data_IF_353734322959
#
_entry.id   IF_353734322959
#
_cell.length_a   1.000
_cell.length_b   1.000
_cell.length_c   1.000
_cell.angle_alpha   90.00
_cell.angle_beta   90.00
_cell.angle_gamma   90.00
#
_symmetry.space_group_name_H-M   'P 1'
#
loop_
_entity.id
_entity.type
_entity.pdbx_description
1 polymer ?
#
# COMPACT_ATOMS: atom_id res chain seq x y z
N UNK A 1 -5.29 8.94 -10.90
CA UNK A 1 -3.89 8.22 -10.02
C UNK A 1 -2.97 7.28 -11.58
N UNK A 2 -1.87 7.89 -12.37
CA UNK A 2 -1.12 6.76 -12.97
C UNK A 2 -0.97 5.23 -12.28
N UNK A 3 -1.26 4.68 -12.92
CA UNK A 3 -1.17 2.86 -12.72
C UNK A 3 0.32 2.37 -12.17
N UNK A 4 1.31 2.40 -13.04
CA UNK A 4 2.86 2.19 -13.21
C UNK A 4 3.64 2.99 -11.99
N UNK A 5 3.00 4.20 -12.25
CA UNK A 5 3.77 4.94 -10.43
C UNK A 5 3.37 4.33 -9.34
N UNK A 6 2.23 4.07 -8.95
CA UNK A 6 1.37 3.66 -8.12
C UNK A 6 2.24 2.34 -7.48
N UNK A 7 2.36 1.44 -8.79
CA UNK A 7 2.97 0.00 -8.53
C UNK A 7 4.31 0.37 -8.42
N UNK A 8 5.31 1.36 -9.22
CA UNK A 8 6.46 1.20 -8.46
C UNK A 8 6.83 2.05 -6.83
N UNK A 9 5.67 2.90 -6.66
CA UNK A 9 5.65 3.13 -4.91
C UNK A 9 5.48 2.54 -4.31
N UNK A 10 4.16 1.33 -4.25
CA UNK A 10 3.97 0.12 -3.83
C UNK A 10 5.03 -0.84 -3.39
N UNK A 11 5.60 -1.21 -4.34
CA UNK A 11 7.15 -1.74 -4.37
C UNK A 11 8.06 -1.33 -3.57
N UNK A 12 8.38 0.05 -3.57
CA UNK A 12 9.65 0.65 -3.11
C UNK A 12 8.99 0.88 -1.50
N UNK A 13 7.71 0.82 -1.14
CA UNK A 13 7.26 1.20 0.23
C UNK A 13 7.51 -0.01 1.14
N UNK A 14 7.15 -1.35 0.67
CA UNK A 14 7.52 -2.70 1.04
C UNK A 14 9.00 -2.82 1.40
N UNK A 15 10.42 -2.65 1.10
CA UNK A 15 11.47 -2.63 1.83
C UNK A 15 11.83 -1.73 2.90
N UNK A 16 10.83 0.00 2.57
CA UNK A 16 11.08 0.67 3.52
C UNK A 16 10.53 0.51 4.89
N UNK A 17 8.78 -0.19 4.54
CA UNK A 17 8.47 -0.38 5.69
C UNK A 17 8.66 -1.60 6.32
N UNK A 18 9.77 -2.59 5.62
CA UNK A 18 10.44 -4.21 6.84
C UNK A 18 11.25 -3.02 7.53
N UNK A 19 12.38 -2.08 6.70
CA UNK A 19 13.37 -0.72 7.59
C UNK A 19 12.83 -0.08 8.63
N UNK A 20 11.43 0.02 8.34
CA UNK A 20 11.02 0.73 9.57
C UNK A 20 10.42 -0.03 10.61
N UNK A 21 9.63 -1.11 10.75
CA UNK A 21 9.91 -2.49 11.22
C UNK A 21 11.00 -3.29 12.34
N UNK A 22 12.44 -3.06 11.84
CA UNK A 22 13.30 -3.37 12.03
C UNK A 22 13.56 -2.46 13.25
N UNK A 23 13.82 -1.54 12.53
CA UNK A 23 14.97 -0.32 13.12
C UNK A 23 14.32 0.55 14.22
N UNK A 24 12.89 0.98 13.89
CA UNK A 24 11.69 1.51 14.66
C UNK A 24 10.87 0.79 15.33
N UNK A 25 10.24 -0.55 15.40
CA UNK A 25 9.26 -1.20 15.82
C UNK A 25 9.88 -2.42 16.50
N UNK A 26 11.13 -1.96 16.59
CA UNK A 26 12.60 -3.20 16.77
C UNK A 26 12.03 -4.89 16.80
N UNK A 27 11.64 -5.15 15.31
CA UNK A 27 11.70 -6.33 14.24
C UNK A 27 10.32 -6.93 14.91
N UNK A 28 9.61 -5.57 15.91
CA UNK A 28 8.39 -6.01 16.19
C UNK A 28 6.74 -5.84 14.58
N UNK A 29 5.93 -6.45 13.96
CA UNK A 29 5.41 -6.28 13.06
C UNK A 29 4.36 -5.59 13.34
N UNK A 30 4.04 -4.67 12.04
CA UNK A 30 3.17 -3.23 12.37
C UNK A 30 2.13 -3.73 12.13
N UNK A 31 1.12 -3.64 13.12
CA UNK A 31 -0.56 -4.13 13.21
C UNK A 31 -1.18 -2.76 12.37
N UNK A 32 -0.69 -1.67 11.82
CA UNK A 32 -1.13 -0.95 11.85
C UNK A 32 -0.68 -0.12 10.50
N UNK A 33 -0.14 -1.50 9.48
CA UNK A 33 0.80 -1.32 8.06
C UNK A 33 0.08 -0.51 6.83
N UNK A 34 -1.39 -0.88 7.02
CA UNK A 34 -1.88 0.29 5.82
C UNK A 34 -2.01 1.78 5.77
N UNK A 35 -2.16 2.16 7.39
CA UNK A 35 -1.90 3.60 7.41
C UNK A 35 -0.11 3.96 7.60
N UNK A 36 0.75 3.17 7.51
CA UNK A 36 2.03 3.97 7.13
C UNK A 36 2.23 3.64 5.94
N UNK A 37 1.44 2.78 5.17
CA UNK A 37 1.90 2.54 3.41
C UNK A 37 1.07 3.67 2.82
N UNK A 38 -0.42 4.19 3.92
CA UNK A 38 -1.02 5.32 3.05
C UNK A 38 -0.28 6.25 3.15
N UNK A 39 0.28 6.59 4.09
CA UNK A 39 1.45 7.74 4.64
C UNK A 39 2.73 7.87 3.66
N UNK A 40 3.01 6.86 3.15
CA UNK A 40 4.46 6.59 2.37
C UNK A 40 4.05 7.17 1.00
N UNK A 41 2.99 6.05 0.33
CA UNK A 41 2.38 6.29 -0.55
C UNK A 41 1.89 7.61 -1.33
N UNK A 42 1.40 8.72 0.06
CA UNK A 42 0.65 10.09 -0.15
C UNK A 42 2.13 10.89 -0.02
N UNK A 43 3.17 10.90 0.78
CA UNK A 43 4.48 11.69 0.46
C UNK A 43 4.82 11.43 -0.65
N UNK A 44 4.88 10.45 -1.50
CA UNK A 44 5.47 10.31 -2.81
C UNK A 44 4.71 10.88 -4.23
N UNK A 45 3.61 10.88 -3.81
CA UNK A 45 2.41 10.77 -5.07
C UNK A 45 1.42 11.94 -4.51
N UNK A 46 1.74 12.96 -3.47
CA UNK A 46 1.09 14.01 -3.29
C UNK A 46 -0.33 13.65 -2.77
N UNK A 47 -1.25 14.27 -2.12
CA UNK A 47 -2.80 14.22 -1.32
C UNK A 47 -3.52 14.90 -2.43
N UNK A 48 -2.94 15.07 -3.57
CA UNK A 48 -3.99 15.45 -4.54
C UNK A 48 -4.23 14.14 -5.60
N UNK A 49 -3.94 13.47 -5.20
CA UNK A 49 -3.61 11.99 -5.65
C UNK A 49 -4.71 11.00 -5.29
N UNK A 50 -4.57 11.16 -3.79
CA UNK A 50 -6.02 10.08 -2.86
C UNK A 50 -5.38 10.79 -1.82
N UNK A 51 -6.47 10.67 -0.94
CA UNK A 51 -6.61 10.93 0.38
C UNK A 51 -6.10 10.05 1.45
N UNK A 52 -5.26 10.34 2.11
CA UNK A 52 -4.25 9.33 3.39
C UNK A 52 -5.81 8.16 4.01
N UNK A 53 -6.58 8.31 4.30
CA UNK A 53 -7.75 8.08 5.20
C UNK A 53 -8.74 7.08 3.73
N UNK A 54 -8.82 7.25 2.53
CA UNK A 54 -9.66 6.40 1.80
C UNK A 54 -8.26 5.60 0.88
N UNK A 55 -7.02 5.62 1.08
CA UNK A 55 -6.17 5.01 0.65
C UNK A 55 -5.72 3.95 1.33
N UNK A 56 -5.94 4.09 3.28
CA UNK A 56 -5.81 3.22 3.95
C UNK A 56 -6.97 2.02 4.10
N UNK A 57 -7.82 2.70 3.60
CA UNK A 57 -9.40 1.62 3.29
C UNK A 57 -8.97 0.48 2.47
N UNK A 58 -8.92 1.23 1.18
CA UNK A 58 -8.57 0.30 0.05
C UNK A 58 -7.57 -0.29 0.15
N UNK A 59 -5.97 -0.11 0.69
CA UNK A 59 -5.26 -1.46 0.96
C UNK A 59 -5.76 -2.99 1.52
N UNK A 60 -6.17 -2.26 2.88
CA UNK A 60 -7.42 -3.14 3.72
C UNK A 60 -7.90 -4.38 2.39
N UNK A 61 -8.92 -3.23 2.23
CA UNK A 61 -9.55 -4.14 0.92
C UNK A 61 -8.66 -4.62 -0.19
N UNK A 62 -7.88 -4.39 -0.69
CA UNK A 62 -7.08 -4.99 -1.65
C UNK A 62 -6.08 -6.34 -1.25
N UNK A 63 -5.79 -5.70 0.23
CA UNK A 63 -5.04 -6.92 1.24
C UNK A 63 -6.65 -8.33 1.00
N UNK A 64 -7.11 -8.22 1.90
CA UNK A 64 -8.73 -8.98 1.64
C UNK A 64 -9.15 -9.87 0.80
N UNK A 65 -8.95 -9.18 -0.43
CA UNK A 65 -9.15 -9.74 -1.92
C UNK A 65 -7.83 -10.18 -2.66
N UNK A 66 -6.71 -10.06 -2.51
CA UNK A 66 -5.59 -10.71 -2.81
C UNK A 66 -5.07 -11.69 -1.56
N UNK A 67 -5.61 -12.24 -0.81
CA UNK A 67 -5.48 -13.11 0.12
C UNK A 67 -6.84 -14.57 -0.49
N UNK A 68 -7.64 -13.77 -0.89
CA UNK A 68 -8.99 -14.73 -0.78
C UNK A 68 -8.68 -15.67 -2.73
N UNK A 69 -8.34 -14.29 -3.68
CA UNK A 69 -7.98 -14.74 -4.79
C UNK A 69 -6.80 -15.80 -5.19
N UNK A 70 -5.86 -15.19 -5.42
CA UNK A 70 -4.50 -15.43 -5.57
C UNK A 70 -3.28 -15.02 -5.01
N UNK A 71 -2.82 -15.53 -3.51
CA UNK A 71 -2.37 -14.80 -2.39
C UNK A 71 -0.65 -14.76 -3.13
N UNK A 72 -0.54 -15.72 -4.36
CA UNK A 72 1.13 -15.66 -4.91
C UNK A 72 1.22 -14.63 -5.97
N UNK A 73 0.17 -14.13 -6.09
CA UNK A 73 0.40 -12.84 -7.52
C UNK A 73 1.25 -11.90 -6.69
N UNK A 74 2.06 -10.92 -7.95
CA UNK A 74 2.59 -10.02 -7.27
C UNK A 74 1.82 -9.12 -7.05
N UNK A 75 1.54 -8.95 -5.60
CA UNK A 75 0.80 -7.47 -4.49
C UNK A 75 0.85 -6.38 -5.05
N UNK A 76 2.17 -5.99 -5.31
CA UNK A 76 1.97 -3.93 -5.66
C UNK A 76 1.28 -4.24 -7.06
N UNK A 77 1.16 -4.86 -8.30
CA UNK A 77 0.21 -4.79 -8.89
C UNK A 77 -1.26 -5.42 -8.87
N UNK A 78 -1.66 -6.27 -8.46
CA UNK A 78 -3.29 -6.39 -7.83
C UNK A 78 -3.20 -5.31 -7.05
N UNK A 79 -2.43 -4.51 -5.95
CA UNK A 79 -3.00 -3.59 -5.25
C UNK A 79 -3.68 -2.23 -6.06
N UNK A 80 -2.62 -2.07 -6.62
CA UNK A 80 -2.09 -0.57 -7.38
C UNK A 80 -3.95 -1.06 -8.35
N UNK A 81 -4.13 -1.97 -9.28
CA UNK A 81 -5.28 -2.05 -9.73
C UNK A 81 -6.56 -2.31 -8.86
N UNK A 82 -6.44 -3.01 -8.07
CA UNK A 82 -7.56 -3.14 -7.01
C UNK A 82 -7.75 -1.14 -6.34
N UNK A 83 -7.01 -0.66 -6.15
CA UNK A 83 -7.06 1.03 -5.77
C UNK A 83 -7.57 1.79 -6.69
N UNK A 84 -7.35 1.44 -7.98
CA UNK A 84 -7.08 2.32 -9.19
C UNK A 84 -8.68 2.38 -9.80
N UNK A 85 -9.07 0.65 -9.56
CA UNK A 85 -10.07 0.57 -9.98
C UNK A 85 -11.60 1.03 -9.17
N UNK A 86 -11.03 0.84 -7.41
CA UNK A 86 -12.32 1.46 -6.61
C UNK A 86 -11.89 2.90 -6.12
N UNK A 87 -11.18 3.56 -7.01
CA UNK A 87 -11.24 5.42 -6.25
C UNK A 87 -12.36 6.46 -7.23
N UNK A 88 -13.34 5.71 -7.45
CA UNK A 88 -14.68 6.52 -7.73
C UNK A 88 -15.36 6.56 -6.45
#
# INVERSE_FOLDING_TARGET
MDREKLIETLRKASPAHGDYETNILNGAYDNNWPVWYAAYVVGVLGMEAIKPAKLTRLLIEAYEEHQKQNPDADWPTFYADYIINNLT
#
